data_IF_736490761472
#
_entry.id   IF_736490761472
#
_cell.length_a   1.000
_cell.length_b   1.000
_cell.length_c   1.000
_cell.angle_alpha   90.00
_cell.angle_beta   90.00
_cell.angle_gamma   90.00
#
_symmetry.space_group_name_H-M   'P 1'
#
loop_
_entity.id
_entity.type
_entity.pdbx_description
1 polymer ?
#
# COMPACT_ATOMS: atom_id res chain seq x y z
N UNK A 1 -5.55 10.77 -4.27
CA UNK A 1 -4.39 10.61 -3.36
C UNK A 1 -5.38 9.68 -1.54
N UNK A 2 -4.99 8.70 -1.73
CA UNK A 2 -5.90 8.26 -0.52
C UNK A 2 -4.70 7.85 0.45
N UNK A 3 -5.12 8.01 1.47
CA UNK A 3 -4.50 7.68 2.70
C UNK A 3 -5.04 6.07 3.74
N UNK A 4 -4.38 5.30 3.80
CA UNK A 4 -4.54 4.20 4.38
C UNK A 4 -3.07 3.28 5.31
N UNK A 5 -3.35 2.41 5.79
CA UNK A 5 -2.69 1.42 6.58
C UNK A 5 -2.19 -0.07 5.95
N UNK A 6 -1.19 -0.65 6.04
CA UNK A 6 -0.53 -1.72 5.64
C UNK A 6 -1.41 -2.77 6.60
N UNK A 7 -2.30 -3.35 6.00
CA UNK A 7 -2.77 -4.79 6.67
C UNK A 7 -1.64 -5.67 7.00
N UNK A 8 -1.42 -6.20 5.74
CA UNK A 8 -0.01 -7.25 5.83
C UNK A 8 0.79 -6.89 4.08
N UNK A 9 1.92 -7.45 4.23
CA UNK A 9 2.24 -7.43 3.19
C UNK A 9 3.24 -8.40 3.20
N UNK A 10 3.48 -9.18 2.05
CA UNK A 10 4.33 -10.64 1.93
C UNK A 10 5.33 -9.75 0.88
N UNK A 11 7.08 -9.80 1.48
CA UNK A 11 7.91 -9.41 0.47
C UNK A 11 8.35 -10.30 0.04
N UNK A 12 8.11 -11.42 0.11
CA UNK A 12 8.63 -12.64 -0.92
C UNK A 12 7.60 -12.75 -1.84
N UNK A 13 6.37 -12.29 -2.14
CA UNK A 13 5.78 -12.69 -2.76
C UNK A 13 5.22 -11.28 -3.67
N UNK A 14 5.95 -9.91 -3.10
CA UNK A 14 5.44 -9.22 -3.51
C UNK A 14 4.26 -8.18 -3.66
N UNK A 15 3.06 -8.77 -2.66
CA UNK A 15 2.26 -7.79 -2.99
C UNK A 15 1.18 -8.01 -1.19
N UNK A 16 0.17 -7.53 -1.20
CA UNK A 16 -0.09 -7.24 -0.01
C UNK A 16 -1.18 -6.34 0.02
N UNK A 17 -1.96 -6.11 0.98
CA UNK A 17 -3.29 -5.32 1.37
C UNK A 17 -3.17 -3.88 2.25
N UNK A 18 -3.87 -2.95 1.60
CA UNK A 18 -3.76 -1.18 2.37
C UNK A 18 -5.12 -1.57 3.11
N UNK A 19 -5.43 -1.20 3.81
CA UNK A 19 -6.91 -0.98 4.62
C UNK A 19 -7.12 0.74 4.49
N UNK A 20 -8.27 0.78 3.87
CA UNK A 20 -8.09 2.63 3.32
C UNK A 20 -8.78 2.82 4.68
N UNK A 21 -9.31 4.46 4.46
CA UNK A 21 -9.77 5.07 5.77
C UNK A 21 -11.32 4.53 5.59
N UNK A 22 -11.51 3.97 5.10
CA UNK A 22 -12.90 4.11 4.52
C UNK A 22 -13.11 2.48 4.89
N UNK A 23 -12.14 1.59 5.71
CA UNK A 23 -11.93 0.45 5.66
C UNK A 23 -12.01 -0.90 5.15
N UNK A 24 -11.96 -0.31 3.48
CA UNK A 24 -12.18 -1.35 2.53
C UNK A 24 -10.20 -1.80 2.03
N UNK A 25 -10.23 -2.92 1.97
CA UNK A 25 -8.74 -3.38 1.57
C UNK A 25 -8.65 -3.27 -0.14
N UNK A 26 -7.13 -3.05 -0.02
CA UNK A 26 -6.88 -2.32 -1.49
C UNK A 26 -5.82 -3.19 -1.97
N UNK A 27 -5.85 -3.91 -2.90
CA UNK A 27 -4.04 -4.50 -3.45
C UNK A 27 -3.16 -3.66 -3.41
N UNK A 28 -1.94 -3.86 -3.06
CA UNK A 28 -1.33 -3.44 -3.34
C UNK A 28 0.14 -4.25 -3.81
N UNK A 29 0.99 -4.22 -4.78
CA UNK A 29 1.44 -4.97 -5.65
C UNK A 29 3.37 -4.10 -5.13
N UNK A 30 4.67 -4.86 -5.32
CA UNK A 30 5.40 -3.93 -5.09
C UNK A 30 5.69 -3.39 -5.93
N UNK A 31 5.85 -3.30 -7.39
CA UNK A 31 6.12 -2.57 -8.62
C UNK A 31 5.17 -1.22 -8.35
N UNK A 32 4.16 -0.99 -7.44
CA UNK A 32 3.76 0.07 -7.51
C UNK A 32 4.14 1.07 -5.92
N UNK A 33 4.84 0.58 -5.20
CA UNK A 33 5.65 1.10 -3.73
C UNK A 33 6.47 2.23 -4.68
N UNK A 34 6.32 3.75 -4.21
CA UNK A 34 7.52 4.31 -4.34
C UNK A 34 8.61 4.32 -2.94
N UNK A 35 9.55 3.83 -3.57
CA UNK A 35 10.71 3.66 -2.21
C UNK A 35 11.95 3.18 -3.31
N UNK A 36 12.65 4.39 -2.00
CA UNK A 36 14.13 4.32 -2.66
C UNK A 36 15.21 2.88 -2.87
N UNK A 37 14.64 2.35 -1.79
CA UNK A 37 15.29 0.79 -1.62
C UNK A 37 14.33 -0.45 -1.23
N UNK A 38 13.97 -0.69 -0.29
CA UNK A 38 13.06 -1.29 -0.36
C UNK A 38 11.37 -1.70 -0.74
N UNK A 39 11.54 -2.42 -1.58
CA UNK A 39 9.77 -2.22 -2.05
C UNK A 39 9.08 -3.30 -0.89
N UNK A 40 9.05 -3.12 -0.10
CA UNK A 40 8.40 -3.51 0.67
C UNK A 40 7.57 -2.72 1.57
N UNK A 41 6.33 -3.40 2.37
CA UNK A 41 5.48 -2.34 3.53
C UNK A 41 6.04 -3.06 4.71
N UNK A 42 5.80 -2.30 5.71
CA UNK A 42 5.45 -2.94 7.37
C UNK A 42 4.25 -2.96 8.17
N UNK A 43 3.40 -4.06 8.43
CA UNK A 43 2.26 -3.96 9.16
C UNK A 43 2.04 -2.88 9.86
N UNK A 44 0.78 -2.06 9.84
CA UNK A 44 0.69 -1.15 10.47
C UNK A 44 0.73 0.26 9.77
N UNK A 45 2.03 0.26 9.04
CA UNK A 45 2.91 1.56 8.31
C UNK A 45 1.37 2.27 7.89
N UNK A 46 1.63 3.76 7.71
CA UNK A 46 0.84 4.81 7.37
C UNK A 46 1.09 4.92 6.11
N UNK A 47 0.16 4.89 4.79
CA UNK A 47 0.74 5.16 3.47
C UNK A 47 -0.36 6.23 2.79
N UNK A 48 0.55 6.43 1.56
CA UNK A 48 -0.52 7.17 0.85
C UNK A 48 -0.42 6.24 -0.50
N UNK A 49 -1.48 6.51 -1.26
CA UNK A 49 -1.83 5.98 -2.27
C UNK A 49 -3.39 6.37 -3.43
N UNK A 50 -2.63 6.31 -4.37
CA UNK A 50 -3.50 6.42 -5.57
C UNK A 50 -4.47 5.44 -5.80
N UNK A 51 -5.70 5.05 -6.00
CA UNK A 51 -6.76 3.65 -5.70
C UNK A 51 -6.91 3.97 -7.68
N UNK A 52 -6.86 2.64 -8.38
CA UNK A 52 -7.25 2.34 -9.29
C UNK A 52 -7.76 0.93 -9.34
N UNK A 53 -8.76 1.13 -10.63
CA UNK A 53 -9.67 -0.11 -10.81
C UNK A 53 -9.05 -1.19 -11.92
N UNK A 54 -9.35 -2.08 -11.19
CA UNK A 54 -8.67 -3.54 -12.29
C UNK A 54 -9.57 -4.29 -12.16
N UNK A 55 -9.29 -5.52 -12.93
CA UNK A 55 -10.18 -6.62 -13.03
C UNK A 55 -10.18 -7.51 -11.60
N UNK A 56 -9.28 -6.96 -10.86
CA UNK A 56 -9.51 -7.80 -9.75
C UNK A 56 -10.01 -6.79 -8.73
N UNK A 57 -10.30 -5.56 -9.22
CA UNK A 57 -10.92 -4.77 -7.69
C UNK A 57 -10.20 -3.43 -7.29
N UNK A 58 -10.49 -2.80 -6.59
CA UNK A 58 -9.03 -2.01 -6.62
C UNK A 58 -7.82 -2.61 -5.96
N UNK A 59 -6.98 -1.13 -6.41
CA UNK A 59 -5.68 -1.90 -6.73
C UNK A 59 -4.78 -0.26 -5.86
N UNK A 60 -3.82 0.07 -5.15
CA UNK A 60 -3.40 1.02 -4.80
C UNK A 60 -1.51 0.87 -5.92
N UNK A 61 -1.98 1.86 -6.50
CA UNK A 61 -0.45 2.72 -7.09
C UNK A 61 -0.06 4.16 -6.55
N UNK A 62 1.31 4.11 -6.92
CA UNK A 62 2.17 4.96 -6.57
C UNK A 62 2.17 5.40 -4.89
N UNK A 63 2.08 4.50 -4.39
CA UNK A 63 2.20 3.74 -2.92
C UNK A 63 3.38 4.37 -1.98
N UNK A 64 3.40 5.51 -1.37
CA UNK A 64 4.40 5.72 -0.47
C UNK A 64 4.14 5.78 1.13
N UNK A 65 5.11 5.31 1.74
CA UNK A 65 4.64 5.26 3.21
C UNK A 65 5.30 6.87 3.93
N UNK A 66 4.22 7.15 4.67
CA UNK A 66 4.23 8.55 5.15
C UNK A 66 4.99 8.45 6.95
N UNK A 67 5.87 8.93 6.72
CA UNK A 67 7.13 8.89 7.79
C UNK A 67 6.24 9.55 9.19
N UNK A 68 5.71 8.95 10.11
CA UNK A 68 5.24 9.62 10.96
C UNK A 68 6.08 9.94 12.09
N UNK A 69 7.28 9.43 12.19
CA UNK A 69 8.11 9.00 13.82
C UNK A 69 8.79 10.70 13.62
N UNK A 70 8.19 10.92 14.70
CA UNK A 70 9.02 12.30 15.25
C UNK A 70 9.73 12.43 16.18
#
# INVERSE_FOLDING_TARGET
MSTGKVKWFNAEKGYGFITGEDGKDVFVHYSSINSDGFKTLDEGATVTYDVVESDRGQQANNVSVVNTAE
#
